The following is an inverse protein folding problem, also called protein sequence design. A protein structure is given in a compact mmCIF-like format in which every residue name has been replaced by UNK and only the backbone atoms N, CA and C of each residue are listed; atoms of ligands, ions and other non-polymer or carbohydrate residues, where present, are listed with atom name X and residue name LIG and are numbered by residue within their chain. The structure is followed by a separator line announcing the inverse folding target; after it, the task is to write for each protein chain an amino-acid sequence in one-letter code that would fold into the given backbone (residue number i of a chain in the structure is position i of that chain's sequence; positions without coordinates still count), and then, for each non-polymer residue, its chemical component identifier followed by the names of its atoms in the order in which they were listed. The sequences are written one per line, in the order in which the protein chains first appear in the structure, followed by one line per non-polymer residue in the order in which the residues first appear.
data_IF_609893599361
#
_entry.id   IF_609893599361
#
_cell.length_a   1.000
_cell.length_b   1.000
_cell.length_c   1.000
_cell.angle_alpha   90.00
_cell.angle_beta   90.00
_cell.angle_gamma   90.00
#
_symmetry.space_group_name_H-M   'P 1'
#
loop_
_entity.id
_entity.type
_entity.pdbx_description
1 polymer ?
#
# COMPACT_ATOMS: atom_id res chain seq x y z
N UNK A 1 40.18 30.71 35.33
CA UNK A 1 40.46 30.87 33.66
C UNK A 1 39.02 30.93 32.69
N UNK A 2 38.13 32.09 33.18
CA UNK A 2 37.66 32.44 31.60
C UNK A 2 37.08 31.86 30.97
N UNK A 3 35.84 31.37 30.05
CA UNK A 3 34.85 32.70 29.71
C UNK A 3 33.85 31.80 28.87
N UNK A 4 32.42 31.83 29.51
CA UNK A 4 31.21 32.29 28.92
C UNK A 4 31.20 32.91 27.61
N UNK A 5 29.75 32.08 27.18
CA UNK A 5 28.78 32.95 26.67
C UNK A 5 27.75 32.15 26.40
N UNK A 6 26.59 32.17 27.22
CA UNK A 6 25.25 32.62 26.68
C UNK A 6 24.63 33.99 25.73
N UNK A 7 23.79 33.55 25.03
CA UNK A 7 22.78 34.94 24.12
C UNK A 7 21.20 34.25 24.84
N UNK A 8 20.75 35.34 25.23
CA UNK A 8 19.77 35.84 25.21
C UNK A 8 18.90 35.64 24.22
N UNK A 9 17.39 35.47 23.97
CA UNK A 9 16.50 36.04 23.03
C UNK A 9 15.51 36.52 24.03
N UNK A 10 14.89 37.65 24.16
CA UNK A 10 13.76 38.65 24.20
C UNK A 10 14.09 39.92 23.53
N UNK A 11 13.04 39.95 22.67
CA UNK A 11 12.02 41.79 22.40
C UNK A 11 10.64 41.17 22.01
N UNK A 12 9.63 41.55 23.12
CA UNK A 12 8.66 42.23 22.70
C UNK A 12 8.05 43.49 22.75
N UNK A 13 7.17 44.05 22.21
CA UNK A 13 6.37 45.58 22.14
C UNK A 13 6.62 46.27 21.59
N UNK A 14 5.77 47.26 20.71
CA UNK A 14 4.56 48.00 20.35
C UNK A 14 5.22 49.35 19.66
N UNK A 15 4.11 49.93 18.94
CA UNK A 15 3.56 50.80 18.66
C UNK A 15 3.96 52.49 19.08
N UNK A 16 3.92 53.18 18.26
CA UNK A 16 3.69 54.90 18.27
C UNK A 16 3.76 55.67 16.86
N UNK A 17 2.51 56.62 16.67
CA UNK A 17 2.32 57.21 15.54
C UNK A 17 2.28 58.31 15.67
N UNK A 18 2.34 59.60 14.56
CA UNK A 18 1.70 60.50 14.31
C UNK A 18 2.51 61.44 13.11
N UNK A 19 0.88 61.58 11.80
CA UNK A 19 1.38 63.20 11.33
C UNK A 19 2.15 63.91 10.40
N UNK A 20 1.82 64.30 9.37
CA UNK A 20 0.90 64.56 8.26
C UNK A 20 1.58 65.68 7.55
N UNK A 21 1.14 65.18 5.83
CA UNK A 21 0.65 66.68 5.10
C UNK A 21 0.48 66.76 3.80
N UNK A 22 -0.95 66.35 2.46
CA UNK A 22 -1.36 66.53 1.63
C UNK A 22 -0.82 66.01 0.30
N UNK A 23 -2.16 65.64 -0.82
CA UNK A 23 -3.18 66.30 -0.74
C UNK A 23 -3.63 65.72 -2.43
N UNK A 24 -5.08 65.41 -2.21
CA UNK A 24 -5.62 65.92 -3.65
C UNK A 24 -6.33 64.31 -4.37
N UNK A 25 -7.11 64.01 -4.84
CA UNK A 25 -7.76 63.62 -6.39
C UNK A 25 -7.88 62.33 -6.58
N UNK A 26 -9.13 62.25 -6.50
CA UNK A 26 -10.19 61.09 -7.07
C UNK A 26 -9.96 60.11 -8.19
N UNK A 27 -10.57 58.89 -7.40
CA UNK A 27 -11.26 58.01 -8.41
C UNK A 27 -11.28 56.73 -7.46
N UNK A 28 -13.06 56.39 -7.00
CA UNK A 28 -13.20 55.56 -6.87
C UNK A 28 -13.12 53.83 -7.65
N UNK A 29 -12.38 53.12 -6.87
CA UNK A 29 -12.08 51.67 -7.26
C UNK A 29 -11.98 51.14 -6.14
N UNK A 30 -13.38 50.60 -5.55
CA UNK A 30 -13.29 49.44 -4.95
C UNK A 30 -12.24 48.08 -4.55
N UNK A 31 -11.60 48.07 -4.60
CA UNK A 31 -10.76 46.58 -4.38
C UNK A 31 -11.32 45.61 -4.06
N UNK A 32 -12.17 44.98 -5.08
CA UNK A 32 -13.14 43.65 -4.80
C UNK A 32 -11.24 42.76 -5.02
N UNK A 33 -11.33 42.24 -3.91
CA UNK A 33 -9.98 41.21 -3.29
C UNK A 33 -10.99 39.67 -4.25
N UNK A 34 -10.38 40.05 -5.64
CA UNK A 34 -9.91 38.63 -6.35
C UNK A 34 -9.76 37.47 -6.39
N UNK A 35 -10.77 37.03 -5.21
CA UNK A 35 -10.78 35.57 -4.90
C UNK A 35 -9.98 34.90 -6.43
N UNK A 36 -8.64 34.29 -6.60
CA UNK A 36 -8.29 33.76 -7.51
C UNK A 36 -8.79 32.11 -7.42
N UNK A 37 -10.10 31.30 -7.62
CA UNK A 37 -10.16 30.20 -7.82
C UNK A 37 -8.83 29.90 -9.21
N UNK A 38 -7.79 29.50 -8.35
CA UNK A 38 -7.06 28.60 -9.22
C UNK A 38 -7.88 27.31 -10.05
N UNK A 39 -7.55 27.55 -10.77
CA UNK A 39 -8.11 26.36 -11.85
C UNK A 39 -7.72 25.10 -11.49
N UNK A 40 -8.93 24.25 -10.84
CA UNK A 40 -8.89 22.99 -10.48
C UNK A 40 -9.30 22.49 -11.78
N UNK A 41 -8.53 22.17 -12.49
CA UNK A 41 -9.14 21.24 -13.50
C UNK A 41 -9.63 19.90 -13.24
N UNK A 42 -10.51 19.71 -13.83
CA UNK A 42 -11.87 18.33 -13.49
C UNK A 42 -11.87 17.76 -12.55
N UNK A 43 -12.81 18.21 -11.84
CA UNK A 43 -13.46 17.70 -10.02
C UNK A 43 -14.54 17.12 -10.19
N UNK A 44 -14.63 16.28 -11.57
CA UNK A 44 -15.65 15.82 -12.01
C UNK A 44 -15.63 13.97 -11.76
N UNK A 45 -15.16 13.49 -11.65
CA UNK A 45 -14.51 11.79 -11.77
C UNK A 45 -14.54 11.28 -10.27
N UNK A 46 -13.99 11.48 -9.41
CA UNK A 46 -14.30 10.99 -7.76
C UNK A 46 -15.28 11.29 -7.00
N UNK A 47 -15.82 9.84 -6.36
CA UNK A 47 -16.91 10.35 -5.82
C UNK A 47 -16.66 11.01 -4.31
N UNK A 48 -17.80 11.93 -4.00
CA UNK A 48 -17.68 12.62 -3.22
C UNK A 48 -17.57 11.74 -1.49
N UNK A 49 -17.95 10.46 -1.46
CA UNK A 49 -17.51 9.58 -0.37
C UNK A 49 -16.12 9.26 -0.59
N UNK A 50 -15.50 8.92 -1.37
CA UNK A 50 -14.06 8.95 -1.57
C UNK A 50 -13.40 9.95 -1.37
N UNK A 51 -13.36 11.39 -1.81
CA UNK A 51 -12.99 12.20 -1.31
C UNK A 51 -13.32 12.81 0.32
N UNK A 52 -14.19 12.33 0.75
CA UNK A 52 -14.36 12.73 2.15
C UNK A 52 -13.70 11.91 3.09
N UNK A 53 -12.61 11.04 2.62
CA UNK A 53 -12.07 10.31 3.53
C UNK A 53 -10.52 11.27 3.53
N UNK A 54 -10.40 11.80 5.09
CA UNK A 54 -9.21 12.55 5.37
C UNK A 54 -7.91 12.44 4.71
N UNK A 55 -7.37 10.81 4.73
CA UNK A 55 -6.18 10.73 4.22
C UNK A 55 -6.09 10.55 2.61
N UNK A 56 -7.40 10.13 1.96
CA UNK A 56 -7.02 9.62 0.62
C UNK A 56 -5.91 10.45 -0.05
N UNK A 57 -6.25 11.70 0.09
CA UNK A 57 -5.22 12.92 -0.90
C UNK A 57 -3.66 12.25 -0.22
N UNK A 58 -2.97 11.52 0.25
CA UNK A 58 -1.88 11.46 0.89
C UNK A 58 -1.54 9.79 -0.01
N UNK A 59 -2.49 9.19 -0.47
CA UNK A 59 -2.44 8.07 -1.17
C UNK A 59 -2.09 7.69 -2.41
N UNK A 60 -1.18 8.12 -2.62
CA UNK A 60 -0.33 8.49 -4.19
C UNK A 60 -0.53 7.15 -4.83
N UNK A 61 -0.55 5.98 -4.07
CA UNK A 61 -0.57 4.38 -4.92
C UNK A 61 -2.09 4.35 -5.69
N UNK A 62 -2.79 5.30 -4.58
CA UNK A 62 -4.41 5.06 -5.44
C UNK A 62 -4.26 5.85 -6.35
N UNK A 63 -3.88 7.42 -6.32
CA UNK A 63 -4.11 8.43 -7.11
C UNK A 63 -3.24 9.20 -6.96
N UNK A 64 -2.05 9.26 -8.24
CA UNK A 64 -0.96 10.13 -8.09
C UNK A 64 -1.12 11.65 -8.44
N UNK A 65 -2.23 11.82 -9.50
CA UNK A 65 -2.51 13.12 -10.04
C UNK A 65 -3.16 14.01 -8.87
N UNK A 66 -3.59 13.59 -8.31
CA UNK A 66 -4.37 14.44 -7.02
C UNK A 66 -3.83 14.57 -5.40
N UNK A 67 -2.24 13.47 -5.21
CA UNK A 67 -1.61 13.35 -4.50
C UNK A 67 -0.65 14.55 -3.48
N UNK A 68 -0.82 15.21 -2.55
CA UNK A 68 0.19 15.97 -2.03
C UNK A 68 1.19 15.08 -1.12
N UNK A 69 2.62 14.22 -1.27
CA UNK A 69 3.25 13.83 -0.91
C UNK A 69 3.37 13.89 0.90
N UNK A 70 3.82 15.41 1.06
CA UNK A 70 3.99 16.23 1.97
C UNK A 70 3.85 17.91 1.76
N UNK A 71 4.06 18.25 2.75
CA UNK A 71 4.17 20.14 1.85
C UNK A 71 5.55 20.50 1.64
N UNK A 72 6.41 19.47 1.48
CA UNK A 72 7.74 19.64 1.29
C UNK A 72 8.28 19.62 -0.25
N UNK A 73 6.93 19.54 -1.30
CA UNK A 73 7.24 19.78 -2.72
C UNK A 73 7.60 18.47 -3.25
N UNK A 74 7.28 17.24 -2.94
CA UNK A 74 7.88 16.29 -3.52
C UNK A 74 6.76 15.93 -4.92
N UNK A 75 7.13 15.60 -6.03
CA UNK A 75 6.34 15.53 -7.28
C UNK A 75 6.24 14.13 -7.41
N UNK A 76 5.05 13.16 -7.15
CA UNK A 76 4.42 12.17 -7.46
C UNK A 76 4.73 12.24 -9.12
N UNK A 77 5.20 11.29 -9.93
CA UNK A 77 4.39 10.97 -11.58
C UNK A 77 3.37 11.12 -11.49
N UNK A 78 2.64 11.16 -12.19
CA UNK A 78 1.03 11.27 -12.53
C UNK A 78 0.48 9.67 -12.84
N UNK A 79 1.46 8.91 -13.18
CA UNK A 79 0.98 7.67 -13.64
C UNK A 79 1.99 6.10 -12.86
N UNK A 80 1.95 7.26 -11.33
CA UNK A 80 3.16 6.42 -10.16
C UNK A 80 1.47 5.40 -9.44
N UNK A 81 0.27 5.43 -9.60
CA UNK A 81 -0.66 4.86 -8.86
C UNK A 81 -1.26 3.63 -9.89
N UNK A 82 -1.81 2.91 -9.34
CA UNK A 82 -2.26 1.28 -9.69
C UNK A 82 -3.44 2.04 -10.48
N UNK A 83 -3.88 2.87 -10.74
CA UNK A 83 -5.14 2.70 -11.70
C UNK A 83 -6.40 2.59 -11.35
N UNK A 84 -6.67 2.56 -9.82
CA UNK A 84 -7.64 1.99 -8.77
C UNK A 84 -9.05 2.38 -9.30
N UNK A 85 -9.42 3.76 -9.53
CA UNK A 85 -10.37 4.82 -10.06
C UNK A 85 -11.27 3.92 -10.90
N UNK A 86 -10.51 3.39 -11.89
CA UNK A 86 -11.11 2.82 -13.31
C UNK A 86 -11.62 1.53 -12.35
N UNK A 87 -10.81 0.51 -12.01
CA UNK A 87 -11.45 -0.41 -10.93
C UNK A 87 -12.44 -0.13 -10.36
N UNK A 88 -12.69 1.29 -9.18
CA UNK A 88 -13.36 1.07 -8.68
C UNK A 88 -15.16 1.41 -8.72
N UNK A 89 -14.76 1.87 -10.39
CA UNK A 89 -16.39 2.19 -11.59
C UNK A 89 -16.95 0.41 -11.48
N UNK A 90 -16.22 -0.83 -11.09
CA UNK A 90 -16.86 -1.81 -11.40
C UNK A 90 -16.69 -2.70 -10.22
N UNK A 91 -16.06 -2.55 -9.59
CA UNK A 91 -16.12 -3.09 -7.62
C UNK A 91 -14.98 -2.61 -6.96
N UNK A 92 -15.59 -2.71 -5.58
CA UNK A 92 -14.23 -2.79 -4.84
C UNK A 92 -14.14 -3.80 -3.46
N UNK A 93 -14.58 -4.90 -5.00
CA UNK A 93 -14.06 -6.19 -3.74
C UNK A 93 -15.29 -6.97 -3.07
N UNK A 94 -16.62 -6.71 -2.56
CA UNK A 94 -16.96 -7.06 -2.05
C UNK A 94 -17.31 -8.66 -2.38
N UNK A 95 -17.40 -9.66 -1.38
CA UNK A 95 -17.71 -11.21 -1.48
C UNK A 95 -16.11 -11.73 -1.58
N UNK A 96 -15.30 -11.21 -1.47
CA UNK A 96 -14.09 -11.68 -1.17
C UNK A 96 -13.29 -11.80 0.09
N UNK A 97 -12.54 -13.01 0.65
CA UNK A 97 -11.81 -12.65 1.66
C UNK A 97 -10.38 -12.75 1.53
N UNK A 98 -10.03 -11.83 2.71
CA UNK A 98 -8.27 -11.99 1.78
C UNK A 98 -7.30 -12.23 3.55
N UNK A 99 -6.88 -13.54 3.56
CA UNK A 99 -5.96 -13.45 4.70
C UNK A 99 -4.73 -13.15 4.73
N UNK A 100 -4.36 -12.01 5.77
CA UNK A 100 -3.20 -11.79 6.02
C UNK A 100 -2.25 -12.05 7.24
N UNK A 101 -0.98 -13.09 6.63
CA UNK A 101 -0.33 -13.57 7.47
C UNK A 101 0.37 -13.05 8.10
N UNK A 102 1.01 -12.48 9.40
CA UNK A 102 1.75 -11.32 9.51
C UNK A 102 2.15 -11.37 11.22
N UNK A 103 2.26 -10.26 11.59
CA UNK A 103 2.84 -10.02 13.40
C UNK A 103 1.60 -9.90 13.74
N UNK A 104 0.77 -9.83 13.78
CA UNK A 104 -0.32 -9.55 13.92
C UNK A 104 -1.56 -8.09 13.62
N UNK A 105 -1.84 -7.73 14.13
CA UNK A 105 -3.12 -6.03 14.28
C UNK A 105 -3.68 -6.00 15.02
N UNK A 106 -4.24 -5.09 14.67
CA UNK A 106 -5.52 -4.37 16.10
C UNK A 106 -7.03 -4.23 15.13
N UNK A 107 -7.70 -5.42 15.06
CA UNK A 107 -9.06 -5.45 14.73
C UNK A 107 -9.81 -4.95 15.10
N UNK A 108 -9.88 -4.13 16.27
CA UNK A 108 -10.77 -2.89 16.49
C UNK A 108 -10.38 -1.53 16.23
N UNK A 109 -9.05 -1.41 15.16
CA UNK A 109 -9.04 -0.05 14.74
C UNK A 109 -9.74 0.44 13.99
N UNK A 110 -10.25 1.99 14.15
CA UNK A 110 -11.16 2.65 13.81
C UNK A 110 -11.65 2.65 12.01
N UNK A 111 -10.58 2.29 11.44
CA UNK A 111 -10.41 2.29 10.04
C UNK A 111 -10.00 1.00 9.69
N UNK A 112 -10.66 -0.21 10.68
CA UNK A 112 -10.07 -1.55 9.88
C UNK A 112 -11.24 -2.59 10.29
N UNK A 113 -11.85 -2.30 11.65
CA UNK A 113 -12.86 -2.95 12.34
C UNK A 113 -13.76 -3.68 11.54
N UNK A 114 -14.41 -2.91 10.48
CA UNK A 114 -15.60 -3.24 9.76
C UNK A 114 -15.62 -4.30 8.96
N UNK A 115 -14.62 -4.43 8.68
CA UNK A 115 -13.81 -5.81 7.53
C UNK A 115 -13.21 -6.29 7.94
N UNK A 116 -12.84 -6.47 9.67
CA UNK A 116 -12.07 -8.03 9.70
C UNK A 116 -13.47 -8.62 10.25
N UNK A 117 -13.07 -9.95 9.91
CA UNK A 117 -14.36 -11.16 10.04
C UNK A 117 -13.59 -11.83 11.28
N UNK A 118 -12.83 -12.20 11.02
CA UNK A 118 -12.02 -13.59 11.93
C UNK A 118 -10.41 -13.08 12.18
N UNK A 119 -9.92 -13.65 13.33
CA UNK A 119 -8.70 -13.57 13.62
C UNK A 119 -8.26 -14.52 14.34
N UNK A 120 -6.73 -15.01 14.05
CA UNK A 120 -6.18 -16.15 14.89
C UNK A 120 -4.76 -16.00 15.09
N UNK A 121 -4.53 -16.87 16.11
CA UNK A 121 -3.17 -16.54 16.33
C UNK A 121 -2.20 -17.48 16.77
N UNK A 122 -1.57 -18.26 15.69
CA UNK A 122 -0.76 -19.46 15.24
C UNK A 122 0.08 -19.59 16.44
N UNK A 123 0.99 -18.72 17.18
CA UNK A 123 1.29 -19.33 18.23
C UNK A 123 0.60 -20.13 19.56
N UNK A 124 -0.47 -19.76 19.59
CA UNK A 124 -1.23 -20.20 21.27
C UNK A 124 -2.28 -20.65 20.57
N UNK A 125 -2.75 -20.41 19.26
CA UNK A 125 -4.60 -21.24 18.71
C UNK A 125 -5.70 -20.44 19.72
N UNK A 126 -5.42 -19.14 19.81
CA UNK A 126 -6.57 -18.15 20.21
C UNK A 126 -7.04 -17.84 19.56
N UNK A 127 -8.16 -16.71 19.66
CA UNK A 127 -8.15 -15.09 18.46
C UNK A 127 -7.61 -14.18 18.86
N UNK A 128 -6.67 -13.93 19.69
CA UNK A 128 -6.02 -12.97 20.12
C UNK A 128 -4.93 -12.37 19.04
N UNK A 129 -4.74 -11.65 18.74
CA UNK A 129 -3.92 -11.26 17.67
C UNK A 129 -2.90 -10.08 17.60
N UNK A 130 -3.08 -9.15 19.00
CA UNK A 130 -2.54 -8.10 19.67
C UNK A 130 -0.93 -8.24 19.69
N UNK A 131 0.19 -7.16 19.61
CA UNK A 131 1.05 -7.55 19.66
C UNK A 131 1.28 -7.21 20.75
N UNK A 132 2.46 -7.51 20.98
CA UNK A 132 3.18 -7.49 22.55
C UNK A 132 4.55 -6.95 22.67
N UNK A 133 5.00 -5.92 21.49
CA UNK A 133 5.81 -5.06 21.68
C UNK A 133 5.57 -3.60 20.24
N UNK A 134 6.94 -2.82 21.45
CA UNK A 134 6.06 -1.20 20.50
C UNK A 134 6.69 -1.34 19.43
N UNK A 135 6.61 -2.56 18.24
CA UNK A 135 7.16 -2.70 16.53
C UNK A 135 6.08 -3.26 15.58
N UNK A 136 5.12 -3.65 15.90
CA UNK A 136 4.06 -4.67 15.38
C UNK A 136 2.79 -3.87 15.19
N UNK A 137 3.24 -2.80 14.30
CA UNK A 137 2.05 -2.35 13.18
C UNK A 137 2.09 -2.90 11.84
N UNK A 138 2.85 -3.98 11.57
CA UNK A 138 3.45 -4.42 10.07
C UNK A 138 2.12 -4.97 9.72
N UNK A 139 1.68 -6.03 10.60
CA UNK A 139 0.47 -6.45 9.83
C UNK A 139 -0.96 -5.63 10.03
N UNK A 140 -0.68 -4.89 10.58
CA UNK A 140 -1.87 -3.70 10.27
C UNK A 140 -1.85 -2.73 9.77
N UNK A 141 -0.99 -2.44 9.15
CA UNK A 141 -0.72 -1.45 7.95
C UNK A 141 -0.99 -2.44 6.92
N UNK A 142 -0.43 -3.68 6.71
CA UNK A 142 -0.53 -4.51 5.67
C UNK A 142 -2.25 -4.65 5.41
N UNK A 143 -2.60 -4.79 6.61
CA UNK A 143 -4.27 -5.07 6.43
C UNK A 143 -5.23 -4.05 6.12
N UNK A 144 -4.72 -2.41 6.44
CA UNK A 144 -5.66 -1.94 6.03
C UNK A 144 -5.21 -1.48 4.58
N UNK A 145 -4.03 -1.60 3.80
CA UNK A 145 -3.81 -1.58 2.47
C UNK A 145 -4.73 -2.24 1.81
N UNK A 146 -5.18 -3.01 2.02
CA UNK A 146 -5.70 -4.28 1.98
C UNK A 146 -7.75 -3.85 1.93
N UNK A 147 -7.46 -3.57 3.27
CA UNK A 147 -9.01 -3.70 3.29
C UNK A 147 -9.92 -2.28 4.27
N UNK A 148 -8.53 -1.37 4.95
CA UNK A 148 -9.62 0.15 5.11
C UNK A 148 -10.61 0.34 4.65
N UNK A 149 -12.06 0.34 5.25
CA UNK A 149 -13.25 0.62 4.65
C UNK A 149 -13.47 2.30 4.52
N UNK A 150 -14.36 2.34 3.50
CA UNK A 150 -14.81 4.00 3.10
C UNK A 150 -15.91 4.27 4.51
N UNK A 151 -15.43 4.67 5.55
CA UNK A 151 -16.68 5.58 6.40
C UNK A 151 -16.24 6.89 6.98
N UNK A 152 -15.28 7.70 6.01
CA UNK A 152 -15.50 8.93 6.81
C UNK A 152 -14.17 9.05 7.63
N UNK A 153 -13.13 8.32 7.69
CA UNK A 153 -12.40 8.20 8.92
C UNK A 153 -10.83 7.44 8.25
N UNK A 154 -10.01 8.23 7.90
CA UNK A 154 -8.43 7.80 7.74
C UNK A 154 -8.38 7.83 6.28
N UNK A 155 -7.93 6.02 6.05
CA UNK A 155 -7.46 6.18 4.64
C UNK A 155 -8.53 4.95 4.34
N UNK A 156 -8.22 4.68 2.69
CA UNK A 156 -8.46 3.58 1.63
C UNK A 156 -7.74 1.98 1.59
N UNK A 157 -8.67 1.30 1.82
CA UNK A 157 -7.37 -0.19 0.96
C UNK A 157 -8.02 -0.03 -0.29
N UNK A 158 -7.37 -1.12 -0.98
CA UNK A 158 -7.45 -0.88 -2.23
C UNK A 158 -8.74 -2.04 -2.35
N UNK A 159 -9.06 -2.64 -2.21
CA UNK A 159 -10.40 -3.60 -2.17
C UNK A 159 -10.97 -3.20 -0.64
N UNK A 160 -11.92 -2.16 -0.07
CA UNK A 160 -12.33 -1.22 0.52
C UNK A 160 -13.47 -2.38 1.36
N UNK A 161 -14.01 -3.28 0.63
CA UNK A 161 -15.74 -4.16 0.73
C UNK A 161 -15.00 -5.34 1.02
N UNK A 162 -13.71 -6.01 0.63
CA UNK A 162 -13.38 -7.66 0.52
C UNK A 162 -13.42 -7.55 2.36
N UNK A 163 -13.12 -8.42 3.03
CA UNK A 163 -13.58 -8.99 4.30
C UNK A 163 -12.05 -9.65 4.49
N UNK A 164 -11.65 -9.22 5.59
CA UNK A 164 -10.03 -9.64 6.13
C UNK A 164 -10.15 -10.82 7.33
N UNK A 165 -9.21 -11.82 7.46
CA UNK A 165 -9.18 -12.70 8.02
C UNK A 165 -7.60 -12.32 9.00
N UNK A 166 -7.57 -12.48 9.76
CA UNK A 166 -5.93 -11.92 10.50
C UNK A 166 -5.24 -13.18 11.25
N UNK A 167 -4.34 -13.15 11.18
CA UNK A 167 -3.32 -14.38 10.90
C UNK A 167 -2.22 -14.38 11.90
N UNK A 168 -1.75 -13.91 13.08
CA UNK A 168 -0.47 -13.75 13.81
C UNK A 168 0.16 -14.53 14.27
N UNK A 169 1.38 -14.50 13.09
CA UNK A 169 2.39 -15.70 13.04
C UNK A 169 4.04 -14.50 13.82
N UNK A 170 4.32 -15.39 14.76
CA UNK A 170 5.68 -14.56 15.32
C UNK A 170 7.01 -15.06 14.81
N UNK A 171 6.77 -15.91 14.41
CA UNK A 171 7.86 -17.34 13.69
C UNK A 171 7.81 -17.97 12.55
N UNK A 172 8.26 -18.25 11.62
CA UNK A 172 8.76 -17.99 9.87
C UNK A 172 9.32 -19.56 10.78
N UNK A 173 8.20 -20.68 9.96
CA UNK A 173 9.11 -22.08 10.48
C UNK A 173 7.31 -22.77 9.66
N UNK A 174 8.03 -23.99 9.40
CA UNK A 174 7.21 -24.65 8.21
C UNK A 174 5.93 -25.05 9.20
N UNK A 175 5.77 -25.22 10.15
CA UNK A 175 5.40 -25.79 11.13
C UNK A 175 3.78 -24.87 11.49
N UNK A 176 4.30 -23.61 12.02
CA UNK A 176 3.10 -22.26 12.06
C UNK A 176 2.41 -22.16 10.74
N UNK A 177 3.65 -21.98 9.33
CA UNK A 177 3.02 -21.31 7.81
C UNK A 177 2.83 -22.40 7.71
N UNK A 178 2.01 -23.87 7.42
CA UNK A 178 1.10 -24.45 7.41
C UNK A 178 -0.34 -24.76 8.18
N UNK A 179 0.01 -24.06 9.62
CA UNK A 179 -1.16 -23.53 10.41
C UNK A 179 -1.80 -22.43 9.94
N UNK A 180 -0.84 -21.41 9.39
CA UNK A 180 -1.66 -19.98 9.09
C UNK A 180 -2.20 -20.51 7.83
N UNK A 181 -1.60 -21.24 6.71
CA UNK A 181 -2.37 -21.24 5.44
C UNK A 181 -3.69 -22.37 5.36
N UNK A 182 -3.83 -23.37 6.25
CA UNK A 182 -4.87 -24.68 6.36
C UNK A 182 -6.02 -23.27 7.28
N UNK A 183 -5.87 -22.54 8.39
CA UNK A 183 -6.56 -21.69 8.68
C UNK A 183 -7.23 -20.71 7.67
N UNK A 184 -6.29 -19.83 6.91
CA UNK A 184 -6.98 -19.62 6.21
C UNK A 184 -7.49 -20.12 5.12
N UNK A 185 -7.34 -20.71 4.59
CA UNK A 185 -8.22 -21.87 3.25
C UNK A 185 -9.72 -22.41 4.30
N UNK A 186 -9.51 -22.62 5.42
CA UNK A 186 -10.13 -23.94 5.68
C UNK A 186 -11.37 -22.57 6.49
N UNK A 187 -11.36 -20.98 6.44
CA UNK A 187 -11.48 -19.71 6.59
C UNK A 187 -12.30 -19.16 5.34
N UNK A 188 -12.09 -20.00 4.07
CA UNK A 188 -12.44 -19.29 2.76
C UNK A 188 -11.69 -18.25 2.47
N UNK A 189 -10.51 -18.14 2.73
CA UNK A 189 -9.50 -17.01 2.70
C UNK A 189 -9.48 -17.36 0.41
N UNK A 190 -9.85 -16.13 -0.38
CA UNK A 190 -9.27 -16.50 -1.62
C UNK A 190 -8.31 -16.04 -2.11
N UNK A 191 -7.43 -14.97 -1.22
CA UNK A 191 -6.57 -14.48 -1.44
C UNK A 191 -5.52 -14.55 0.02
N UNK A 192 -4.15 -15.01 -0.31
CA UNK A 192 -3.57 -14.96 1.29
C UNK A 192 -2.25 -14.04 0.73
N UNK A 193 -1.59 -13.10 1.30
CA UNK A 193 -0.76 -12.16 1.69
C UNK A 193 0.06 -12.10 2.93
N UNK A 194 1.23 -12.44 2.56
CA UNK A 194 2.49 -12.65 3.38
C UNK A 194 3.50 -11.51 3.25
N UNK A 195 3.96 -10.37 4.08
CA UNK A 195 5.14 -10.00 3.91
C UNK A 195 5.48 -9.99 4.72
N UNK A 196 6.66 -11.07 4.73
CA UNK A 196 7.74 -11.72 5.30
C UNK A 196 7.99 -13.20 4.13
N UNK A 197 9.54 -13.27 4.40
CA UNK A 197 9.92 -13.96 3.67
C UNK A 197 11.26 -14.71 4.89
N UNK A 198 12.11 -16.40 4.35
CA UNK A 198 12.43 -16.69 4.78
C UNK A 198 13.99 -16.97 4.48
N UNK A 199 14.21 -16.73 2.90
CA UNK A 199 15.29 -17.12 2.35
C UNK A 199 15.48 -19.14 2.33
N UNK A 200 14.63 -19.31 2.69
CA UNK A 200 14.84 -21.40 2.80
C UNK A 200 13.21 -22.03 3.22
N UNK A 201 12.81 -22.06 2.15
CA UNK A 201 11.81 -22.80 1.86
C UNK A 201 11.84 -24.47 1.42
N UNK A 202 11.44 -25.15 2.46
CA UNK A 202 11.11 -26.17 2.27
C UNK A 202 10.64 -26.77 1.77
N UNK A 203 11.01 -27.95 0.71
CA UNK A 203 9.67 -28.62 0.14
C UNK A 203 8.49 -29.19 0.57
N UNK A 204 8.37 -29.05 1.74
CA UNK A 204 6.99 -29.56 2.24
C UNK A 204 6.27 -28.04 2.39
N UNK A 205 7.06 -27.01 2.56
CA UNK A 205 6.25 -25.42 2.11
C UNK A 205 5.98 -25.36 0.78
N UNK A 206 6.99 -25.80 -0.03
CA UNK A 206 6.63 -25.65 -1.81
C UNK A 206 5.19 -26.41 -1.85
N UNK A 207 4.72 -27.54 -1.23
CA UNK A 207 4.24 -28.50 -1.33
C UNK A 207 2.75 -28.24 -0.80
N UNK A 208 2.82 -27.09 0.17
CA UNK A 208 1.14 -26.79 0.59
C UNK A 208 1.02 -25.28 0.30
N UNK A 209 2.14 -24.67 -0.05
CA UNK A 209 1.50 -23.54 -1.13
C UNK A 209 1.09 -24.11 -2.95
N UNK A 210 1.58 -25.41 -2.89
CA UNK A 210 0.83 -25.70 -4.18
C UNK A 210 -0.25 -26.04 -3.88
N UNK A 211 -0.96 -26.76 -2.54
CA UNK A 211 -2.39 -27.19 -2.18
C UNK A 211 -3.14 -26.15 -1.86
N UNK A 212 -2.15 -24.70 -1.43
CA UNK A 212 -3.75 -23.40 -1.93
C UNK A 212 -3.80 -23.47 -3.22
N UNK A 213 -2.38 -22.87 -4.02
CA UNK A 213 -3.00 -23.07 -5.63
C UNK A 213 -3.98 -23.97 -6.10
N UNK A 214 -3.50 -25.46 -5.61
CA UNK A 214 -4.78 -26.42 -6.32
C UNK A 214 -6.41 -25.72 -5.98
N UNK A 215 -6.42 -25.45 -4.69
CA UNK A 215 -7.47 -25.48 -4.00
C UNK A 215 -7.95 -24.18 -4.82
N UNK A 216 -7.46 -22.84 -5.68
CA UNK A 216 -8.48 -21.62 -5.80
C UNK A 216 -7.57 -20.38 -5.25
N UNK A 217 -6.60 -20.78 -4.63
CA UNK A 217 -6.41 -19.67 -3.56
C UNK A 217 -5.12 -18.58 -4.34
N UNK A 218 -4.72 -17.71 -4.30
CA UNK A 218 -4.04 -17.13 -4.50
C UNK A 218 -3.25 -16.74 -3.40
N UNK A 219 -1.73 -17.27 -3.70
CA UNK A 219 -0.73 -16.94 -2.22
C UNK A 219 0.09 -15.76 -3.16
N UNK A 220 0.45 -14.81 -2.07
CA UNK A 220 1.32 -13.57 -2.57
C UNK A 220 2.38 -14.05 -1.24
N UNK A 221 3.86 -12.90 -2.18
CA UNK A 221 4.82 -12.98 -1.20
C UNK A 221 5.65 -11.49 -1.86
N UNK A 222 6.21 -11.14 -0.39
CA UNK A 222 6.95 -9.66 -0.75
C UNK A 222 8.54 -10.63 -1.30
N UNK A 223 9.23 -9.63 -2.09
CA UNK A 223 10.49 -9.74 -2.50
C UNK A 223 11.33 -10.01 -1.37
N UNK A 224 11.44 -8.83 -0.76
CA UNK A 224 12.33 -8.77 0.14
C UNK A 224 13.03 -7.22 -0.15
N UNK A 225 13.80 -6.56 0.68
CA UNK A 225 14.02 -5.07 1.26
C UNK A 225 15.43 -5.16 0.82
N UNK A 226 16.37 -5.90 0.60
CA UNK A 226 17.95 -5.78 0.34
C UNK A 226 18.65 -5.15 -0.94
N UNK A 227 17.63 -4.59 -1.91
CA UNK A 227 18.37 -4.09 -3.18
C UNK A 227 18.80 -5.38 -3.90
N UNK A 228 18.64 -6.51 -3.58
CA UNK A 228 19.48 -7.70 -4.26
C UNK A 228 19.25 -9.06 -5.38
N UNK A 229 19.78 -9.78 -5.74
CA UNK A 229 19.49 -10.52 -6.93
C UNK A 229 18.64 -11.68 -6.53
N UNK A 230 17.90 -12.34 -6.45
CA UNK A 230 17.16 -13.41 -6.31
C UNK A 230 17.99 -14.75 -6.78
N UNK A 231 18.04 -14.30 -8.13
CA UNK A 231 18.66 -15.75 -8.80
C UNK A 231 20.05 -15.84 -8.65
N UNK A 232 20.05 -15.67 -7.20
CA UNK A 232 22.17 -16.16 -6.68
C UNK A 232 21.75 -17.43 -6.41
N UNK A 233 22.58 -18.08 -6.68
CA UNK A 233 22.72 -19.88 -6.52
C UNK A 233 22.26 -20.21 -4.93
N UNK A 234 22.36 -19.15 -4.29
CA UNK A 234 21.64 -19.66 -2.90
C UNK A 234 20.42 -18.80 -1.90
N UNK A 235 19.79 -18.12 -2.67
CA UNK A 235 18.55 -17.92 -2.63
C UNK A 235 17.35 -18.54 -2.70
N UNK A 236 16.82 -18.50 -1.83
CA UNK A 236 15.66 -19.71 -1.77
C UNK A 236 14.43 -18.69 -1.16
N UNK A 237 13.88 -18.04 -1.84
CA UNK A 237 12.93 -17.37 -1.44
C UNK A 237 11.54 -17.68 -2.00
N UNK A 238 10.27 -17.20 -0.66
CA UNK A 238 8.96 -17.66 -0.70
C UNK A 238 8.36 -17.22 -2.69
N UNK A 239 8.87 -15.40 -2.64
CA UNK A 239 8.19 -15.24 -3.48
C UNK A 239 8.71 -15.17 -4.87
N UNK A 240 9.81 -16.62 -5.30
CA UNK A 240 10.56 -17.27 -6.40
C UNK A 240 9.34 -18.58 -6.78
N UNK A 241 8.55 -19.41 -5.80
CA UNK A 241 8.12 -20.01 -5.61
C UNK A 241 6.71 -20.14 -6.80
N UNK A 242 7.42 -21.18 -7.99
CA UNK A 242 5.77 -21.16 -8.94
C UNK A 242 4.89 -20.98 -8.47
N UNK A 243 4.04 -21.33 -7.48
CA UNK A 243 2.85 -21.83 -6.91
C UNK A 243 2.42 -20.10 -6.12
N UNK A 244 3.39 -19.55 -6.20
CA UNK A 244 2.68 -17.88 -5.37
C UNK A 244 3.14 -17.16 -6.56
N UNK A 245 2.57 -15.37 -6.29
CA UNK A 245 2.88 -14.47 -7.00
C UNK A 245 4.04 -13.69 -6.31
N UNK A 246 5.12 -13.89 -6.83
CA UNK A 246 5.94 -12.68 -6.29
C UNK A 246 6.16 -11.32 -6.72
N UNK A 247 6.28 -10.38 -5.45
CA UNK A 247 6.05 -8.79 -5.73
C UNK A 247 6.94 -8.11 -4.82
N UNK A 248 7.62 -7.05 -6.34
CA UNK A 248 8.65 -6.57 -5.88
C UNK A 248 7.60 -5.13 -5.72
N UNK A 249 8.58 -3.29 -5.69
CA UNK A 249 8.27 -2.33 -5.03
C UNK A 249 8.43 -1.04 -6.15
N UNK A 250 7.46 -0.76 -6.12
CA UNK A 250 7.74 1.07 -6.95
C UNK A 250 7.30 2.29 -6.29
N UNK A 251 8.24 2.95 -6.43
CA UNK A 251 8.35 4.26 -5.96
C UNK A 251 7.31 5.22 -6.44
N UNK A 252 7.40 6.58 -6.16
CA UNK A 252 6.56 7.53 -6.52
C UNK A 252 7.11 8.56 -7.84
N UNK A 253 8.09 7.74 -8.02
CA UNK A 253 8.80 8.11 -9.48
C UNK A 253 8.05 7.43 -10.66
N UNK A 254 7.27 6.38 -10.34
CA UNK A 254 6.60 5.53 -11.49
C UNK A 254 8.22 4.68 -12.13
N UNK A 255 8.62 4.02 -10.83
CA UNK A 255 9.43 3.27 -11.57
C UNK A 255 9.89 1.78 -10.18
N UNK A 256 11.02 1.25 -10.35
CA UNK A 256 11.19 0.27 -9.75
C UNK A 256 11.94 0.93 -7.78
N UNK A 257 11.49 0.48 -7.20
CA UNK A 257 12.37 1.17 -5.75
C UNK A 257 13.42 0.02 -5.66
N UNK A 258 14.80 1.24 -5.51
CA UNK A 258 16.11 0.43 -5.35
C UNK A 258 16.56 -0.40 -4.48
N UNK A 259 15.37 -0.79 -3.09
CA UNK A 259 16.01 -1.34 -2.09
C UNK A 259 14.56 -2.69 -2.57
N UNK A 260 13.85 -3.01 -3.52
CA UNK A 260 13.45 -4.15 -4.18
C UNK A 260 14.20 -5.18 -4.43
N UNK A 261 14.35 -6.01 -3.95
CA UNK A 261 15.00 -7.70 -3.99
C UNK A 261 14.17 -7.91 -5.46
N UNK A 262 14.81 -8.57 -6.40
CA UNK A 262 14.36 -8.69 -7.97
C UNK A 262 15.01 -9.86 -8.70
N UNK A 263 14.37 -10.48 -9.69
CA UNK A 263 14.79 -11.90 -10.38
C UNK A 263 13.80 -12.05 -10.93
N UNK A 264 14.02 -13.49 -11.98
CA UNK A 264 13.48 -13.69 -12.80
C UNK A 264 11.94 -14.48 -12.14
N UNK A 265 11.86 -14.84 -11.37
CA UNK A 265 10.69 -15.16 -10.52
C UNK A 265 9.79 -14.20 -10.36
N UNK A 266 9.75 -13.13 -9.67
CA UNK A 266 9.19 -11.60 -9.70
C UNK A 266 8.65 -11.40 -10.64
N UNK A 267 6.70 -12.05 -10.07
CA UNK A 267 5.93 -11.82 -11.47
C UNK A 267 5.47 -10.03 -11.70
N UNK A 268 5.74 -8.92 -10.20
CA UNK A 268 4.97 -8.00 -10.57
C UNK A 268 5.81 -6.78 -9.89
N UNK A 269 5.79 -5.34 -10.09
CA UNK A 269 5.83 -4.35 -8.88
C UNK A 269 4.68 -3.65 -8.36
N UNK A 270 4.64 -3.54 -7.51
CA UNK A 270 3.67 -2.36 -6.68
C UNK A 270 4.26 -1.62 -6.06
N UNK A 271 3.08 -0.31 -5.95
CA UNK A 271 3.79 1.16 -5.06
C UNK A 271 4.10 0.49 -3.74
N UNK A 272 5.54 0.49 -3.14
CA UNK A 272 5.91 0.66 -2.02
C UNK A 272 6.55 1.71 -1.35
N UNK A 273 6.69 2.55 -1.82
CA UNK A 273 7.45 3.86 -1.18
C UNK A 273 8.70 4.18 -1.93
N UNK A 274 9.41 4.95 -1.03
CA UNK A 274 10.94 5.26 -1.32
C UNK A 274 11.60 5.02 -0.01
N UNK A 275 12.87 5.25 0.15
CA UNK A 275 13.51 5.42 1.74
C UNK A 275 13.49 6.66 2.42
N UNK A 276 13.44 7.25 1.65
CA UNK A 276 12.74 8.63 2.14
C UNK A 276 11.16 8.44 2.15
N UNK A 277 10.77 8.39 3.29
CA UNK A 277 9.85 8.11 4.23
C UNK A 277 8.94 9.63 4.48
N UNK A 278 9.27 9.93 3.70
CA UNK A 278 8.21 11.68 2.86
C UNK A 278 7.59 11.15 1.88
N UNK A 279 8.49 10.19 0.87
CA UNK A 279 8.36 9.60 -0.12
C UNK A 279 7.17 8.13 0.14
N UNK A 280 6.89 8.00 1.18
CA UNK A 280 6.63 6.88 1.69
C UNK A 280 4.95 6.69 1.10
N UNK A 281 4.28 5.60 1.02
CA UNK A 281 2.70 5.01 0.98
C UNK A 281 2.06 5.02 2.31
N UNK A 282 1.06 6.10 2.40
CA UNK A 282 0.32 5.88 4.01
C UNK A 282 -0.57 4.93 3.86
N UNK A 283 -0.83 4.31 5.38
CA UNK A 283 -1.62 3.34 5.31
C UNK A 283 -1.52 3.35 7.07
N UNK A 284 -2.76 2.41 7.15
CA UNK A 284 -2.77 2.16 8.96
C UNK A 284 -1.69 2.00 9.77
N UNK A 285 -1.75 2.39 11.11
CA UNK A 285 -0.53 2.07 12.47
C UNK A 285 -1.43 1.69 13.69
N UNK A 286 -0.78 1.15 14.36
CA UNK A 286 -1.27 1.43 15.96
C UNK A 286 -1.94 2.35 16.24
N UNK A 287 -3.27 2.35 16.82
CA UNK A 287 -3.83 3.14 17.49
C UNK A 287 -2.98 3.60 18.94
N UNK A 288 -3.81 4.95 19.33
CA UNK A 288 -3.25 5.71 20.11
C UNK A 288 -1.87 6.05 20.37
N UNK A 289 -1.22 6.11 21.46
CA UNK A 289 0.68 6.32 22.29
C UNK A 289 1.83 4.64 21.13
N UNK A 290 0.79 3.66 20.95
CA UNK A 290 1.79 2.65 20.56
C UNK A 290 1.81 3.09 19.00
N UNK A 291 1.38 4.32 17.83
CA UNK A 291 1.45 4.81 16.86
C UNK A 291 2.65 5.53 16.81
N UNK A 292 2.94 5.71 15.87
CA UNK A 292 4.36 6.50 15.04
C UNK A 292 3.69 7.94 15.64
N UNK A 293 4.55 8.76 16.54
CA UNK A 293 3.71 10.05 17.06
C UNK A 293 4.65 10.82 16.24
N UNK A 294 5.55 10.70 15.31
CA UNK A 294 6.37 11.87 14.32
C UNK A 294 6.02 12.55 13.72
N UNK A 295 5.27 11.94 13.12
CA UNK A 295 4.54 12.04 11.76
C UNK A 295 4.09 13.80 11.16
N UNK A 296 4.43 14.11 10.13
CA UNK A 296 4.13 15.03 9.04
C UNK A 296 2.76 14.96 8.74
N UNK A 297 1.92 16.08 9.53
CA UNK A 297 0.78 16.14 8.73
C UNK A 297 -0.56 15.21 8.49
N UNK A 298 -0.21 14.58 9.86
CA UNK A 298 -1.48 13.55 10.27
C UNK A 298 -1.89 14.00 11.56
N UNK A 299 -3.37 14.40 11.76
CA UNK A 299 -3.87 14.55 13.23
C UNK A 299 -4.00 13.78 14.24
N UNK A 300 -3.45 12.25 13.82
CA UNK A 300 -3.77 11.14 14.84
C UNK A 300 -2.32 10.11 14.12
N UNK A 301 -1.82 10.05 15.35
CA UNK A 301 -0.60 8.50 15.22
C UNK A 301 -1.43 7.24 14.76
N UNK A 302 -2.45 6.93 14.63
CA UNK A 302 -3.11 5.85 14.02
C UNK A 302 -2.73 5.70 12.80
N UNK A 303 -1.83 6.42 11.81
CA UNK A 303 -1.29 6.17 9.97
C UNK A 303 -0.21 6.41 10.43
N UNK A 304 0.40 5.47 9.24
CA UNK A 304 1.89 5.84 9.16
C UNK A 304 1.89 5.65 7.89
N UNK A 305 2.94 6.95 7.44
CA UNK A 305 3.86 6.56 5.44
C UNK A 305 4.78 5.67 6.22
N UNK A 306 4.80 4.40 5.54
CA UNK A 306 5.85 3.65 5.32
C UNK A 306 6.55 2.95 3.71
N UNK A 307 7.69 2.55 3.97
CA UNK A 307 8.39 1.81 2.43
C UNK A 307 8.27 0.63 2.27
N UNK A 308 8.23 -0.52 1.43
CA UNK A 308 8.61 -1.78 1.67
C UNK A 308 8.44 -2.58 0.14
N UNK A 309 8.56 -3.49 0.08
CA UNK A 309 7.85 -4.77 -0.94
C UNK A 309 7.06 -5.38 0.23
N UNK A 310 7.03 -5.32 1.03
CA UNK A 310 5.75 -5.75 2.53
C UNK A 310 4.50 -4.77 2.28
N UNK A 311 4.59 -3.56 1.40
CA UNK A 311 3.27 -2.81 1.22
C UNK A 311 2.86 -3.13 -0.12
N UNK A 312 3.85 -3.26 -0.70
CA UNK A 312 3.24 -3.31 -2.66
C UNK A 312 2.62 -4.78 -2.32
N UNK A 313 2.71 -5.42 -1.26
CA UNK A 313 2.45 -6.87 -1.65
C UNK A 313 0.73 -7.61 -1.35
N UNK A 314 0.14 -6.47 0.11
CA UNK A 314 -1.31 -6.03 0.31
C UNK A 314 -1.91 -5.47 -0.90
N UNK A 315 -1.26 -4.14 -1.38
CA UNK A 315 -1.53 -3.49 -2.52
C UNK A 315 -1.78 -4.21 -3.94
N UNK A 316 -1.03 -4.95 -4.06
CA UNK A 316 -1.38 -6.38 -4.82
C UNK A 316 -2.61 -7.57 -4.42
N UNK A 317 -2.72 -7.82 -3.51
CA UNK A 317 -3.21 -8.29 -2.82
C UNK A 317 -4.95 -8.04 -2.74
N UNK A 318 -5.01 -6.31 -2.72
CA UNK A 318 -6.17 -6.04 -2.89
C UNK A 318 -6.70 -5.75 -4.23
N UNK A 319 -5.85 -5.61 -5.41
CA UNK A 319 -6.00 -5.64 -6.54
C UNK A 319 -6.54 -7.23 -7.12
N UNK A 320 -6.23 -7.82 -6.75
CA UNK A 320 -6.33 -9.35 -6.99
C UNK A 320 -7.99 -9.88 -6.46
N UNK A 321 -7.74 -9.32 -4.81
CA UNK A 321 -9.57 -9.64 -4.69
C UNK A 321 -10.74 -8.54 -5.42
N UNK A 322 -10.32 -7.56 -6.05
CA UNK A 322 -11.26 -6.89 -6.83
C UNK A 322 -11.79 -8.03 -8.05
N UNK A 323 -10.64 -8.47 -8.43
CA UNK A 323 -10.44 -9.22 -9.99
C UNK A 323 -11.26 -10.64 -9.12
N UNK A 324 -11.25 -11.54 -8.39
CA UNK A 324 -12.15 -12.00 -7.69
C UNK A 324 -13.04 -12.05 -7.38
N UNK A 325 -13.95 -10.55 -7.20
CA UNK A 325 -15.20 -9.75 -6.75
C UNK A 325 -16.04 -9.59 -8.13
N UNK A 326 -15.47 -9.37 -9.59
CA UNK A 326 -15.64 -9.24 -10.86
C UNK A 326 -16.21 -11.03 -11.37
N UNK A 327 -14.81 -12.00 -11.09
CA UNK A 327 -14.73 -13.23 -11.51
C UNK A 327 -14.58 -13.84 -10.28
N UNK A 328 -15.47 -15.05 -9.60
CA UNK A 328 -14.83 -15.60 -8.36
C UNK A 328 -14.47 -16.97 -8.89
N UNK A 329 -14.34 -17.25 -9.86
CA UNK A 329 -14.37 -18.66 -10.51
C UNK A 329 -12.88 -19.01 -11.31
N UNK A 330 -12.31 -17.30 -11.77
CA UNK A 330 -10.71 -17.64 -12.40
C UNK A 330 -9.62 -18.13 -11.33
N UNK A 331 -8.94 -18.68 -12.11
CA UNK A 331 -8.18 -19.50 -11.08
C UNK A 331 -7.03 -18.68 -10.80
N UNK A 332 -5.79 -19.23 -9.69
CA UNK A 332 -4.63 -18.35 -9.59
C UNK A 332 -3.77 -18.24 -10.67
N UNK A 333 -3.76 -19.26 -11.65
CA UNK A 333 -3.12 -19.44 -12.66
C UNK A 333 -3.43 -17.95 -13.92
N UNK A 334 -5.20 -17.78 -13.78
CA UNK A 334 -5.83 -16.79 -14.53
C UNK A 334 -5.40 -15.26 -14.13
N UNK A 335 -5.20 -15.66 -12.45
CA UNK A 335 -5.33 -14.08 -11.39
C UNK A 335 -3.13 -14.09 -11.89
N UNK A 336 -2.04 -14.59 -12.07
CA UNK A 336 -1.40 -14.76 -12.15
C UNK A 336 -1.04 -13.53 -13.91
N UNK A 337 -1.54 -14.43 -14.84
CA UNK A 337 -1.68 -14.27 -16.09
C UNK A 337 -2.07 -12.71 -16.32
N UNK A 338 -3.05 -12.18 -15.98
CA UNK A 338 -4.03 -10.88 -15.57
C UNK A 338 -3.08 -10.39 -15.28
N UNK A 339 -2.56 -10.33 -14.42
CA UNK A 339 -1.92 -9.23 -13.28
C UNK A 339 -1.00 -8.80 -14.68
N UNK A 340 0.35 -10.08 -15.11
CA UNK A 340 1.72 -9.95 -16.15
C UNK A 340 0.99 -9.11 -17.36
N UNK A 341 -0.26 -10.00 -18.03
CA UNK A 341 -0.76 -9.35 -19.55
C UNK A 341 -1.11 -7.71 -18.89
N UNK A 342 -1.56 -7.10 -17.64
CA UNK A 342 -2.33 -6.09 -17.97
C UNK A 342 -1.26 -5.05 -17.11
N UNK A 343 0.34 -5.00 -16.48
CA UNK A 343 0.83 -4.17 -15.79
C UNK A 343 1.42 -3.62 -16.74
N UNK A 344 1.87 -2.12 -16.43
CA UNK A 344 2.37 -0.97 -17.00
C UNK A 344 3.84 -1.27 -17.10
N UNK A 345 4.32 -0.81 -18.56
CA UNK A 345 5.70 -0.79 -18.35
C UNK A 345 6.12 0.45 -18.33
N UNK A 346 6.80 0.52 -17.00
CA UNK A 346 7.41 1.26 -16.15
C UNK A 346 9.10 1.52 -16.52
N UNK A 347 9.93 3.21 -16.25
CA UNK A 347 10.92 3.20 -16.27
C UNK A 347 11.28 3.24 -17.35
N UNK A 348 10.72 3.46 -18.56
CA UNK A 348 11.37 3.37 -20.22
C UNK A 348 12.26 4.39 -20.36
N UNK A 349 12.51 5.89 -19.81
CA UNK A 349 13.14 6.88 -19.86
C UNK A 349 14.29 6.68 -18.77
N UNK A 350 14.29 5.69 -17.83
CA UNK A 350 15.52 5.22 -16.84
C UNK A 350 15.85 3.66 -16.81
N UNK A 351 16.22 3.62 -18.34
CA UNK A 351 17.18 2.33 -18.42
C UNK A 351 16.81 0.96 -18.54
N UNK A 352 15.19 0.89 -18.20
CA UNK A 352 13.75 -0.13 -18.41
C UNK A 352 14.56 -0.88 -19.92
N UNK A 353 14.77 -2.68 -19.55
CA UNK A 353 15.23 -3.11 -20.54
C UNK A 353 13.77 -4.33 -20.74
N UNK A 354 12.50 -4.33 -21.24
CA UNK A 354 11.70 -5.14 -21.51
C UNK A 354 12.00 -6.66 -22.35
N UNK A 355 12.26 -7.56 -22.53
CA UNK A 355 12.51 -8.54 -23.23
C UNK A 355 11.75 -8.84 -24.45
N UNK A 356 11.04 -9.36 -25.40
CA UNK A 356 10.20 -9.76 -26.01
C UNK A 356 8.75 -10.78 -25.50
N UNK A 357 8.99 -11.13 -24.75
CA UNK A 357 7.75 -11.30 -23.02
C UNK A 357 7.71 -10.60 -22.32
N UNK A 358 8.04 -9.51 -22.58
CA UNK A 358 7.71 -7.88 -21.49
C UNK A 358 8.35 -8.23 -20.40
N UNK A 359 9.53 -8.78 -20.01
CA UNK A 359 9.78 -8.97 -18.46
C UNK A 359 11.42 -8.22 -18.79
N UNK A 360 11.46 -7.23 -17.46
CA UNK A 360 12.76 -6.48 -17.48
C UNK A 360 13.14 -7.09 -15.89
N UNK A 361 14.52 -7.24 -15.65
CA UNK A 361 15.01 -8.34 -14.03
C UNK A 361 14.71 -7.49 -13.04
N UNK A 362 14.88 -5.91 -13.24
CA UNK A 362 14.50 -4.73 -11.85
C UNK A 362 12.58 -4.44 -11.91
N UNK A 363 11.92 -4.55 -12.74
CA UNK A 363 10.29 -4.15 -12.68
C UNK A 363 9.37 -5.10 -13.39
N UNK A 364 9.93 -7.13 -12.93
CA UNK A 364 9.51 -8.07 -13.48
C UNK A 364 8.60 -7.35 -14.67
N UNK A 365 7.39 -8.23 -14.92
CA UNK A 365 6.55 -7.80 -16.12
C UNK A 365 5.82 -6.46 -16.16
N UNK A 366 6.35 -5.48 -15.29
CA UNK A 366 5.87 -4.07 -14.92
C UNK A 366 4.77 -3.82 -13.63
N UNK A 367 4.30 -2.80 -13.23
CA UNK A 367 3.78 -2.49 -12.05
C UNK A 367 1.99 -2.61 -12.62
N UNK A 368 1.36 -3.21 -11.49
CA UNK A 368 0.55 -3.28 -11.70
C UNK A 368 -0.90 -2.50 -12.16
N UNK A 369 -1.86 -2.78 -12.78
CA UNK A 369 -2.82 -2.07 -12.89
C UNK A 369 -4.14 -2.29 -12.79
N UNK A 370 -4.59 -1.94 -11.62
CA UNK A 370 -6.36 -2.39 -11.34
C UNK A 370 -6.98 -2.31 -12.13
N UNK A 371 -7.63 -0.92 -12.73
CA UNK A 371 -8.36 -0.84 -14.14
C UNK A 371 -8.10 -2.13 -15.05
N UNK A 372 -7.21 -1.82 -15.67
CA UNK A 372 -6.78 -2.83 -16.59
C UNK A 372 -7.35 -4.71 -15.90
N UNK A 373 -6.61 -4.99 -14.89
CA UNK A 373 -6.34 -6.09 -14.15
C UNK A 373 -7.77 -6.73 -14.42
N UNK A 374 -9.22 -5.91 -13.05
CA UNK A 374 -10.30 -6.18 -13.47
C UNK A 374 -11.18 -6.37 -14.07
N UNK A 375 -10.95 -5.10 -15.36
CA UNK A 375 -11.41 -5.34 -16.92
C UNK A 375 -11.25 -6.66 -17.52
N UNK A 376 -10.08 -7.14 -17.18
CA UNK A 376 -9.46 -8.30 -18.29
C UNK A 376 -9.99 -9.45 -17.17
N UNK A 377 -10.35 -9.15 -16.36
CA UNK A 377 -10.92 -10.71 -15.31
C UNK A 377 -12.40 -10.92 -15.56
N UNK A 378 -13.00 -10.10 -15.40
CA UNK A 378 -14.31 -9.86 -15.90
C UNK A 378 -14.42 -10.13 -17.31
N UNK A 379 -13.66 -9.99 -18.33
CA UNK A 379 -14.13 -10.40 -19.27
C UNK A 379 -13.26 -11.92 -19.72
N UNK A 380 -12.83 -12.57 -19.08
CA UNK A 380 -12.91 -14.05 -18.88
C UNK A 380 -13.65 -14.71 -18.11
N UNK A 381 -14.47 -13.92 -17.47
CA UNK A 381 -15.88 -14.44 -17.10
C UNK A 381 -16.68 -15.13 -18.11
N UNK A 382 -16.70 -15.01 -19.28
CA UNK A 382 -17.37 -15.00 -20.53
C UNK A 382 -17.16 -16.17 -21.93
#
# INVERSE_FOLDING_TARGET
MNRIKLIKMSLLSSILILSSCGGGGSSNSSIELNNTQENLSDNSTIDDTIRNEPYFKYQWHLNSSHSILNDKGYRVDDNADINILEAWKVTKGAGVRVAVIDDGGQPLHEDLKDNVILTYNVNNGSNTVYYQSYHGSHGNTCSGFIASPINGVGTIGVAPESKLIIIRQNEISDAQDILAFEYAKNNGAKVISCSWGSYNVSDILVSELKKMYDAGITVIFASGNDGSSLDSDNVNDESEVKWVIGVGASTENNDFAYYSNYGKNIDVIAPGGDTDISSGILGIDNMGEDGESSQLNLVNNNYAFTNGTSFATPVTAGVIALMYSVNPNITPKEVRDILIKTADKVGTNNGANYNSNGFDIRRAYGKINAGKAVLEAQRVAN
#
